data_IF_608367463244
#
_entry.id   IF_608367463244
#
_cell.length_a   1.000
_cell.length_b   1.000
_cell.length_c   1.000
_cell.angle_alpha   90.00
_cell.angle_beta   90.00
_cell.angle_gamma   90.00
#
_symmetry.space_group_name_H-M   'P 1'
#
loop_
_entity.id
_entity.type
_entity.pdbx_description
1 polymer ?
#
# COMPACT_ATOMS: atom_id res chain seq x y z
N UNK A 1 10.96 5.21 4.64
CA UNK A 1 10.33 6.40 4.13
C UNK A 1 10.95 7.64 3.74
N UNK A 2 11.53 8.74 4.83
CA UNK A 2 12.38 9.35 4.62
C UNK A 2 13.61 9.47 3.60
N UNK A 3 13.80 8.27 3.77
CA UNK A 3 15.28 7.63 2.75
C UNK A 3 14.22 7.67 0.61
N UNK A 4 13.24 7.42 0.74
CA UNK A 4 12.28 7.86 -0.60
C UNK A 4 12.79 9.14 -1.13
N UNK A 5 11.88 9.88 0.06
CA UNK A 5 11.67 11.80 -0.27
C UNK A 5 12.78 11.95 -0.47
N UNK A 6 14.02 11.99 0.18
CA UNK A 6 15.52 12.31 0.10
C UNK A 6 15.56 11.79 -1.88
N UNK A 7 15.45 11.17 -1.64
CA UNK A 7 15.93 9.84 -3.32
C UNK A 7 15.26 10.78 -4.30
N UNK A 8 14.34 11.26 -3.76
CA UNK A 8 13.18 12.19 -4.89
C UNK A 8 13.49 13.62 -4.78
N UNK A 9 13.90 14.37 -3.95
CA UNK A 9 14.53 15.88 -3.85
C UNK A 9 16.13 16.28 -3.89
N UNK A 10 16.50 15.44 -3.64
CA UNK A 10 17.92 15.36 -3.56
C UNK A 10 18.71 14.05 -4.15
N UNK A 11 18.72 13.68 -4.96
CA UNK A 11 19.20 11.87 -5.71
C UNK A 11 20.25 11.72 -5.35
N UNK A 12 21.19 12.83 -5.90
CA UNK A 12 22.69 12.43 -5.23
C UNK A 12 23.50 12.58 -4.38
N UNK A 13 22.32 12.85 -3.34
CA UNK A 13 22.78 12.67 -1.72
C UNK A 13 22.65 11.49 -0.97
N UNK A 14 21.64 10.70 -1.65
CA UNK A 14 21.17 9.33 -0.81
C UNK A 14 20.60 8.35 -2.21
N UNK A 15 21.76 8.34 -3.33
CA UNK A 15 20.72 7.63 -4.45
C UNK A 15 20.74 5.34 -4.30
N UNK A 16 20.61 5.45 -3.08
CA UNK A 16 20.37 4.05 -2.69
C UNK A 16 18.92 4.03 -1.94
N UNK A 17 18.25 5.32 -1.68
CA UNK A 17 17.06 5.97 -1.14
C UNK A 17 15.80 5.23 -1.05
N UNK A 18 15.34 4.70 -2.73
CA UNK A 18 14.56 3.83 -3.58
C UNK A 18 13.94 2.53 -2.93
N UNK A 19 16.31 2.24 -1.99
CA UNK A 19 15.77 0.87 -1.56
C UNK A 19 14.38 0.78 -0.11
N UNK A 20 14.19 2.48 0.42
CA UNK A 20 13.25 2.11 1.34
C UNK A 20 12.08 1.61 1.13
N UNK A 21 11.41 1.43 0.46
CA UNK A 21 9.95 0.82 -0.32
C UNK A 21 10.05 -1.07 0.03
N UNK A 22 11.22 -1.33 -0.55
CA UNK A 22 11.55 -2.85 -0.74
C UNK A 22 11.77 -3.00 1.18
N UNK A 23 12.62 -2.35 2.01
CA UNK A 23 12.45 -2.76 3.20
C UNK A 23 11.25 -2.51 4.40
N UNK A 24 10.31 -1.70 3.75
CA UNK A 24 9.26 -1.47 4.17
C UNK A 24 8.40 -2.50 3.98
N UNK A 25 8.26 -3.28 2.71
CA UNK A 25 7.05 -4.62 2.29
C UNK A 25 8.01 -5.18 3.22
N UNK A 26 9.04 -5.71 3.71
CA UNK A 26 9.41 -6.63 4.13
C UNK A 26 8.96 -6.41 5.44
N UNK A 27 9.19 -5.35 6.45
CA UNK A 27 9.15 -5.15 7.58
C UNK A 27 7.35 -5.22 7.96
N UNK A 28 6.26 -4.34 6.51
CA UNK A 28 5.48 -4.68 7.10
C UNK A 28 4.55 -6.03 6.69
N UNK A 29 5.02 -7.01 6.28
CA UNK A 29 4.97 -8.31 6.17
C UNK A 29 5.59 -9.11 7.13
N UNK A 30 6.54 -8.92 8.03
CA UNK A 30 7.08 -9.17 9.49
C UNK A 30 5.90 -8.86 10.62
N UNK A 31 5.30 -7.91 10.57
CA UNK A 31 4.88 -7.33 11.35
C UNK A 31 3.76 -7.48 11.50
N UNK A 32 2.57 -7.84 10.24
CA UNK A 32 1.47 -8.70 9.94
C UNK A 32 1.78 -10.27 10.45
N UNK A 33 2.67 -10.98 10.00
CA UNK A 33 2.67 -12.41 10.00
C UNK A 33 2.82 -12.31 11.52
N UNK A 34 3.57 -12.32 12.70
CA UNK A 34 3.93 -12.08 13.74
C UNK A 34 2.43 -11.68 14.70
N UNK A 35 1.83 -10.29 14.23
CA UNK A 35 0.08 -9.72 14.79
C UNK A 35 -0.43 -11.15 14.99
N UNK A 36 -0.42 -11.68 13.24
CA UNK A 36 -1.88 -12.39 12.80
C UNK A 36 -1.64 -14.16 14.51
N UNK A 37 -0.28 -14.50 13.72
CA UNK A 37 0.31 -15.81 14.47
C UNK A 37 0.10 -15.75 16.06
N UNK A 38 0.28 -14.33 16.63
CA UNK A 38 -0.06 -14.16 18.24
C UNK A 38 -1.36 -14.24 18.35
N UNK A 39 -1.92 -13.75 17.66
CA UNK A 39 -3.24 -13.83 17.64
C UNK A 39 -4.37 -14.91 17.58
N UNK A 40 -4.20 -16.00 16.96
CA UNK A 40 -4.47 -16.95 16.42
C UNK A 40 -4.11 -18.01 17.40
N UNK A 41 -2.66 -17.89 17.86
CA UNK A 41 -2.45 -19.02 18.91
C UNK A 41 -3.30 -18.41 20.17
N UNK A 42 -3.28 -17.06 20.22
CA UNK A 42 -4.14 -17.22 21.56
C UNK A 42 -5.43 -16.56 21.73
N UNK A 43 -6.13 -17.21 20.67
CA UNK A 43 -7.78 -17.31 20.19
C UNK A 43 -8.15 -16.43 20.40
N UNK A 44 -7.77 -14.89 20.05
CA UNK A 44 -8.37 -13.48 20.21
C UNK A 44 -8.12 -12.83 18.10
N UNK A 45 -7.76 -13.28 17.46
CA UNK A 45 -7.65 -12.81 16.15
C UNK A 45 -9.13 -13.41 15.23
N UNK A 46 -9.31 -11.46 15.06
CA UNK A 46 -10.45 -11.60 14.36
C UNK A 46 -10.42 -10.76 12.59
N UNK A 47 -11.13 -11.75 12.02
CA UNK A 47 -10.17 -11.14 10.71
C UNK A 47 -11.17 -9.90 10.07
N UNK A 48 -12.33 -9.87 10.73
CA UNK A 48 -13.49 -9.33 10.24
C UNK A 48 -13.05 -7.44 11.07
N UNK A 49 -12.10 -7.55 12.55
CA UNK A 49 -11.51 -6.34 12.70
C UNK A 49 -10.38 -6.15 12.94
N UNK A 50 -9.33 -6.94 12.09
CA UNK A 50 -8.19 -6.30 11.49
C UNK A 50 -8.55 -5.84 10.17
N UNK A 51 -9.64 -6.28 9.39
CA UNK A 51 -9.85 -5.32 7.98
C UNK A 51 -10.52 -3.66 8.88
N UNK A 52 -11.52 -3.67 9.49
CA UNK A 52 -12.39 -2.67 9.57
C UNK A 52 -10.95 -1.84 10.58
N UNK A 53 -10.36 -2.31 11.05
CA UNK A 53 -9.36 -1.41 11.61
C UNK A 53 -8.42 -0.13 10.49
N UNK A 54 -7.71 -1.37 9.81
CA UNK A 54 -7.74 -0.91 8.62
C UNK A 54 -7.82 -0.26 7.42
N UNK A 55 -8.92 -0.22 7.34
CA UNK A 55 -10.35 0.35 6.92
C UNK A 55 -9.85 1.79 7.19
N UNK A 56 -10.56 2.04 8.49
CA UNK A 56 -11.15 3.48 9.42
C UNK A 56 -9.80 3.75 9.37
N UNK A 57 -8.13 3.51 9.60
CA UNK A 57 -7.24 4.08 9.45
C UNK A 57 -6.68 4.65 8.30
N UNK A 58 -6.86 3.66 6.89
CA UNK A 58 -5.97 4.22 5.42
C UNK A 58 -7.12 5.14 5.03
N UNK A 59 -8.77 5.23 4.95
CA UNK A 59 -9.41 5.36 3.88
C UNK A 59 -9.74 7.06 4.45
N UNK A 60 -9.83 7.81 5.52
CA UNK A 60 -9.68 8.87 5.84
C UNK A 60 -8.65 9.72 5.29
N UNK A 61 -7.42 9.15 5.49
CA UNK A 61 -6.53 9.92 5.21
C UNK A 61 -6.08 9.73 3.77
N UNK A 62 -6.84 8.62 2.88
CA UNK A 62 -6.49 8.76 2.00
C UNK A 62 -7.32 9.60 0.85
N UNK A 63 -8.59 9.23 1.46
CA UNK A 63 -9.71 10.51 1.42
C UNK A 63 -9.37 12.10 0.95
N UNK A 64 -8.69 12.12 2.07
CA UNK A 64 -8.36 13.62 2.40
C UNK A 64 -6.80 14.12 1.77
N UNK A 65 -6.14 12.89 1.44
CA UNK A 65 -5.14 13.32 -0.04
C UNK A 65 -5.19 13.64 -1.30
N UNK A 66 -6.36 13.07 -1.86
CA UNK A 66 -6.71 12.69 -3.14
C UNK A 66 -7.57 14.22 -2.97
N UNK A 67 -8.56 14.68 -1.85
CA UNK A 67 -8.93 15.54 -1.96
C UNK A 67 -8.12 17.07 -1.89
N UNK A 68 -7.35 16.83 -1.14
CA UNK A 68 -6.16 17.98 -1.00
C UNK A 68 -5.28 18.21 -2.39
N UNK A 69 -5.05 17.34 -2.91
CA UNK A 69 -4.51 17.51 -4.33
C UNK A 69 -5.35 17.57 -5.76
N UNK A 70 -6.42 17.26 -5.59
CA UNK A 70 -7.49 17.42 -6.70
C UNK A 70 -7.54 19.14 -6.48
N UNK A 71 -8.05 20.01 -5.39
CA UNK A 71 -7.83 21.39 -5.03
C UNK A 71 -7.04 22.05 -5.05
N UNK A 72 -5.68 21.65 -4.94
CA UNK A 72 -4.67 22.33 -5.40
C UNK A 72 -4.04 22.41 -6.65
N UNK A 73 -4.58 21.22 -7.43
CA UNK A 73 -4.22 21.26 -8.73
C UNK A 73 -5.11 22.51 -9.22
N UNK A 74 -6.94 22.23 -8.90
CA UNK A 74 -7.55 23.35 -9.57
C UNK A 74 -7.26 24.91 -8.83
N UNK A 75 -6.99 25.39 -7.69
CA UNK A 75 -6.72 26.47 -7.55
C UNK A 75 -5.28 27.11 -7.96
N UNK A 76 -4.15 26.37 -8.42
CA UNK A 76 -2.79 26.58 -8.53
C UNK A 76 -3.13 26.66 -10.31
N UNK A 77 -4.17 26.47 -10.81
CA UNK A 77 -4.72 26.18 -12.16
C UNK A 77 -3.58 25.40 -13.04
N UNK A 78 -3.51 23.79 -12.61
CA UNK A 78 -2.72 23.52 -13.31
C UNK A 78 -3.42 22.31 -14.15
N UNK A 79 -4.08 22.55 -15.41
CA UNK A 79 -4.99 21.91 -15.98
C UNK A 79 -4.43 20.11 -16.38
N UNK A 80 -2.77 20.20 -16.64
CA UNK A 80 -2.67 18.98 -16.99
C UNK A 80 -2.62 18.05 -15.90
N UNK A 81 -1.92 18.52 -14.45
CA UNK A 81 -1.64 17.67 -13.68
C UNK A 81 -3.17 17.42 -12.78
N UNK A 82 -4.38 18.26 -13.13
CA UNK A 82 -5.35 17.90 -12.77
C UNK A 82 -6.15 17.01 -13.39
N UNK A 83 -6.36 17.01 -14.62
CA UNK A 83 -6.42 16.03 -15.71
C UNK A 83 -5.91 14.49 -15.02
N UNK A 84 -4.44 14.68 -14.81
CA UNK A 84 -3.96 12.96 -14.65
C UNK A 84 -4.26 12.60 -13.07
N UNK A 85 -4.47 13.72 -12.81
CA UNK A 85 -4.87 13.28 -10.99
C UNK A 85 -6.73 12.88 -11.14
N UNK A 86 -7.57 13.56 -11.95
CA UNK A 86 -8.82 12.71 -11.85
C UNK A 86 -8.90 11.51 -12.61
N UNK A 87 -7.97 11.28 -13.54
CA UNK A 87 -7.94 10.08 -14.03
C UNK A 87 -7.55 8.69 -13.24
N UNK A 88 -6.30 8.92 -12.34
CA UNK A 88 -5.87 8.16 -11.20
C UNK A 88 -6.50 8.08 -10.13
N UNK A 89 -7.74 8.67 -9.65
CA UNK A 89 -8.50 8.94 -8.58
C UNK A 89 -9.08 7.85 -8.47
N UNK A 90 -9.93 7.31 -9.26
CA UNK A 90 -10.59 5.50 -9.24
C UNK A 90 -9.73 4.38 -9.19
N UNK A 91 -8.95 4.91 -9.27
CA UNK A 91 -7.35 3.80 -8.94
C UNK A 91 -6.93 3.33 -7.94
N UNK A 92 -7.12 4.82 -7.46
CA UNK A 92 -6.63 4.87 -5.63
C UNK A 92 -7.04 4.36 -5.01
N UNK A 93 -8.98 4.67 -5.17
CA UNK A 93 -9.81 4.50 -4.47
C UNK A 93 -10.01 2.89 -4.41
N UNK A 94 -10.04 2.28 -5.65
CA UNK A 94 -10.21 0.65 -5.72
C UNK A 94 -9.00 0.17 -5.35
N UNK A 95 -7.76 0.59 -5.03
CA UNK A 95 -6.56 0.20 -4.22
C UNK A 95 -5.72 -0.84 -5.35
N UNK A 96 -5.78 -0.19 -6.67
CA UNK A 96 -5.36 -0.63 -7.77
C UNK A 96 -4.82 0.26 -8.85
N UNK A 97 -4.08 1.16 -8.08
CA UNK A 97 -3.26 2.49 -8.67
C UNK A 97 -1.90 1.69 -8.93
N UNK A 98 -1.17 0.86 -8.83
CA UNK A 98 -0.01 -0.24 -8.79
C UNK A 98 0.25 -0.10 -10.79
N UNK A 99 -1.59 -0.52 -11.25
CA UNK A 99 -2.01 -1.04 -12.23
C UNK A 99 -2.12 0.38 -13.05
N UNK A 100 -2.93 1.55 -12.63
CA UNK A 100 -2.54 2.68 -13.44
C UNK A 100 -1.01 3.20 -14.03
N UNK A 101 -0.23 2.85 -12.82
CA UNK A 101 1.17 3.53 -12.73
C UNK A 101 2.12 2.34 -13.99
N UNK A 102 1.45 1.16 -13.80
CA UNK A 102 2.05 0.49 -15.13
C UNK A 102 1.98 0.42 -16.33
N UNK A 103 0.50 0.46 -16.25
CA UNK A 103 0.06 0.26 -17.88
C UNK A 103 -0.41 1.97 -18.47
N UNK A 104 -0.28 3.04 -17.64
CA UNK A 104 -0.32 4.38 -17.92
C UNK A 104 0.67 5.24 -17.93
N UNK A 105 1.28 4.86 -16.75
CA UNK A 105 2.44 6.04 -16.62
C UNK A 105 4.01 5.23 -16.93
N UNK A 106 3.77 3.72 -17.62
CA UNK A 106 5.12 3.40 -17.81
C UNK A 106 6.09 2.81 -16.91
N UNK A 107 5.31 2.41 -15.28
CA UNK A 107 5.96 2.31 -14.61
C UNK A 107 6.83 3.58 -13.49
N UNK A 108 7.50 3.17 -12.37
CA UNK A 108 7.45 4.15 -11.32
C UNK A 108 8.47 5.14 -11.91
N UNK A 109 9.54 4.16 -12.66
CA UNK A 109 10.51 5.15 -13.23
C UNK A 109 10.13 5.11 -15.00
N UNK A 110 8.82 5.52 -15.16
CA UNK A 110 8.13 5.71 -16.40
C UNK A 110 8.94 6.83 -16.82
N UNK A 111 8.49 7.63 -18.27
CA UNK A 111 8.52 8.72 -18.71
C UNK A 111 7.53 9.70 -18.32
N UNK A 112 6.29 8.95 -17.93
CA UNK A 112 5.25 9.77 -17.21
C UNK A 112 5.18 10.14 -15.12
N UNK A 113 6.42 9.39 -14.73
CA UNK A 113 6.02 9.21 -13.13
C UNK A 113 5.90 10.88 -12.63
N UNK A 114 7.12 11.70 -13.64
CA UNK A 114 6.97 13.13 -13.42
C UNK A 114 5.59 13.68 -13.24
N UNK A 115 4.98 13.43 -14.14
CA UNK A 115 3.23 13.86 -14.57
C UNK A 115 2.18 13.59 -13.63
N UNK A 116 2.38 12.15 -12.86
CA UNK A 116 1.82 11.39 -12.17
C UNK A 116 1.23 11.88 -11.18
N UNK A 117 0.33 12.66 -10.38
CA UNK A 117 0.31 13.26 -9.20
C UNK A 117 0.16 12.75 -7.96
N UNK A 118 -0.42 11.05 -8.22
CA UNK A 118 -0.52 10.05 -7.23
C UNK A 118 0.84 9.15 -7.64
N UNK A 119 1.37 8.92 -7.93
CA UNK A 119 2.28 7.90 -8.59
C UNK A 119 2.43 7.16 -7.20
N UNK A 120 2.94 7.90 -5.87
CA UNK A 120 3.16 7.04 -4.93
C UNK A 120 2.00 6.34 -4.20
N UNK A 121 1.43 6.14 -4.37
CA UNK A 121 -0.18 5.27 -3.94
C UNK A 121 0.24 3.86 -4.73
N UNK A 122 0.79 3.50 -5.81
CA UNK A 122 1.46 2.41 -6.27
C UNK A 122 1.81 1.42 -4.76
N UNK A 123 2.37 1.47 -4.37
CA UNK A 123 2.68 0.64 -3.19
C UNK A 123 2.26 0.17 -2.55
N UNK A 124 1.16 1.48 -1.95
CA UNK A 124 0.08 1.27 -0.83
C UNK A 124 -0.62 -0.14 -1.94
N UNK A 125 -1.57 0.51 -2.67
CA UNK A 125 -1.99 -0.30 -3.74
C UNK A 125 -1.61 -1.80 -3.33
N UNK A 126 -0.10 -2.12 -3.84
CA UNK A 126 0.22 -3.72 -3.67
C UNK A 126 0.13 -3.76 -2.01
N UNK A 127 0.56 -3.08 -1.33
CA UNK A 127 0.60 -3.59 0.34
C UNK A 127 -1.47 -3.96 0.71
N UNK A 128 -2.09 -3.41 0.39
CA UNK A 128 -3.97 -3.24 0.40
C UNK A 128 -4.11 -4.93 -0.33
N UNK A 129 -3.58 -4.86 -1.16
CA UNK A 129 -3.70 -6.04 -2.31
C UNK A 129 -2.87 -7.63 -1.64
N UNK A 130 -1.83 -7.41 -0.78
CA UNK A 130 -1.01 -8.31 -0.25
C UNK A 130 -2.20 -8.84 1.31
N UNK A 131 -2.20 -7.48 1.68
CA UNK A 131 -3.06 -7.81 3.32
C UNK A 131 -4.97 -8.17 2.87
N UNK A 132 -5.35 -8.14 2.03
CA UNK A 132 -6.57 -9.01 1.88
C UNK A 132 -6.26 -10.32 1.38
N UNK A 133 -5.49 -10.45 0.81
CA UNK A 133 -5.51 -12.08 0.78
C UNK A 133 -4.63 -12.86 2.29
N UNK A 134 -3.80 -12.37 2.31
CA UNK A 134 -2.45 -12.89 3.21
C UNK A 134 -2.66 -13.46 4.45
N UNK A 135 -3.83 -12.31 5.37
CA UNK A 135 -4.38 -13.21 6.35
C UNK A 135 -5.14 -14.41 6.71
N UNK A 136 -5.97 -14.51 5.92
CA UNK A 136 -6.66 -15.07 5.14
C UNK A 136 -5.86 -16.26 5.21
N UNK A 137 -4.73 -16.88 4.60
CA UNK A 137 -4.30 -17.69 3.68
C UNK A 137 -3.77 -18.27 5.24
N UNK A 138 -2.44 -17.27 6.07
CA UNK A 138 -1.49 -17.43 7.02
C UNK A 138 -2.99 -18.37 8.05
N UNK A 139 -3.81 -17.72 8.38
CA UNK A 139 -4.98 -18.56 9.11
C UNK A 139 -5.37 -20.00 8.53
N UNK A 140 -5.52 -20.08 7.49
CA UNK A 140 -5.42 -21.47 6.87
C UNK A 140 -4.86 -22.51 7.18
N UNK A 141 -3.41 -21.74 6.82
CA UNK A 141 -2.03 -22.62 7.13
C UNK A 141 -1.99 -23.07 8.57
N UNK A 142 -2.27 -21.86 9.34
CA UNK A 142 -1.94 -22.32 10.99
C UNK A 142 -2.84 -23.12 11.40
N UNK A 143 -4.27 -22.73 11.06
CA UNK A 143 -5.28 -23.94 10.93
C UNK A 143 -5.38 -25.58 11.03
N UNK A 144 -4.67 -25.72 9.59
CA UNK A 144 -4.48 -27.28 9.21
C UNK A 144 -3.09 -27.82 9.83
N UNK A 145 -2.00 -26.90 10.61
CA UNK A 145 -0.74 -27.56 11.46
C UNK A 145 -1.69 -27.84 12.32
N UNK A 146 -2.64 -26.87 13.35
CA UNK A 146 -3.19 -27.40 14.89
C UNK A 146 -4.30 -28.97 14.25
N UNK A 147 -4.70 -29.35 13.69
CA UNK A 147 -5.11 -30.61 13.31
C UNK A 147 -3.97 -32.06 12.94
N UNK A 148 -3.22 -31.67 12.50
CA UNK A 148 -2.28 -32.50 11.85
C UNK A 148 -1.07 -32.58 13.19
N UNK A 149 -0.96 -31.78 13.78
CA UNK A 149 -0.53 -31.99 15.41
C UNK A 149 -0.85 -32.72 16.15
N UNK A 150 -2.53 -33.39 15.83
CA UNK A 150 -3.07 -34.08 16.74
C UNK A 150 -3.36 -35.43 16.52
N UNK A 151 -2.99 -35.64 14.91
CA UNK A 151 -3.11 -36.68 14.47
C UNK A 151 -1.76 -37.53 14.98
N UNK A 152 -0.85 -36.74 15.11
CA UNK A 152 0.83 -37.53 15.64
C UNK A 152 1.15 -37.59 16.81
N UNK A 153 0.15 -37.32 18.13
CA UNK A 153 0.17 -37.84 19.19
C UNK A 153 -1.28 -38.54 19.53
#
# INVERSE_FOLDING_TARGET
>A
MVAVVVFHVAPSRLPGGFIGVDVFFVLSGFLITSLIADGVRQGQFSLREFYLRRVLRLAPNMLVMLAAVLLMCHWLALPSFGRAAREHVLWVLGCVSNWFTYTQVGGYWGTDAASAPFLHTWSLAVEEQFYFVYPAVLMGLLGVGSRFARLLI
#
